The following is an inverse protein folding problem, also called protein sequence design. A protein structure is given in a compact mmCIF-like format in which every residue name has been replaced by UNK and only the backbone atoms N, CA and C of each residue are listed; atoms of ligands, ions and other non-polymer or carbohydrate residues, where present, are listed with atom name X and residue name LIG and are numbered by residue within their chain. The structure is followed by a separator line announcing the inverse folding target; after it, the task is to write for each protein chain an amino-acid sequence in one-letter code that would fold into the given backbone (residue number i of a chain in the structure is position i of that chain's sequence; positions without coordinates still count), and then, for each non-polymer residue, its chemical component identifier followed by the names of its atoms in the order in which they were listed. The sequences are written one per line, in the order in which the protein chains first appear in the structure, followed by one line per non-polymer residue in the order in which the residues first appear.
data_IF_255613800233
#
_entry.id   IF_255613800233
#
_cell.length_a   1.000
_cell.length_b   1.000
_cell.length_c   1.000
_cell.angle_alpha   90.00
_cell.angle_beta   90.00
_cell.angle_gamma   90.00
#
_symmetry.space_group_name_H-M   'P 1'
#
loop_
_entity.id
_entity.type
_entity.pdbx_description
1 polymer ?
#
# COMPACT_ATOMS: atom_id res chain seq x y z
N UNK A 1 -2.69 32.22 14.40
CA UNK A 1 -3.13 31.81 14.52
C UNK A 1 -2.69 30.65 12.59
N UNK A 2 -2.21 29.72 12.62
CA UNK A 2 -1.71 29.24 11.24
C UNK A 2 -2.69 28.55 11.18
N UNK A 3 -3.61 28.99 9.92
CA UNK A 3 -4.30 28.04 8.69
C UNK A 3 -3.41 26.70 8.74
N UNK A 4 -4.18 25.23 8.97
CA UNK A 4 -4.15 24.43 9.05
C UNK A 4 -4.23 24.12 7.52
N UNK A 5 -3.40 24.71 6.62
CA UNK A 5 -3.93 24.04 5.40
C UNK A 5 -3.81 22.81 4.71
N UNK A 6 -5.44 22.33 4.58
CA UNK A 6 -5.21 20.97 5.25
C UNK A 6 -4.89 20.32 3.38
N UNK A 7 -3.48 20.05 3.17
CA UNK A 7 -2.43 19.27 2.00
C UNK A 7 -3.48 18.32 1.22
N UNK A 8 -4.54 17.90 2.19
CA UNK A 8 -5.01 16.37 1.60
C UNK A 8 -6.70 16.74 0.90
N UNK A 9 -7.20 17.59 1.53
CA UNK A 9 -8.25 19.00 0.63
C UNK A 9 -7.85 19.28 -0.94
N UNK A 10 -6.35 19.49 -1.04
CA UNK A 10 -6.14 20.37 -1.91
C UNK A 10 -5.92 18.88 -3.17
N UNK A 11 -4.98 18.16 -2.72
CA UNK A 11 -4.77 17.09 -3.25
C UNK A 11 -6.07 16.08 -4.24
N UNK A 12 -7.39 16.21 -2.93
CA UNK A 12 -8.65 15.81 -3.43
C UNK A 12 -9.12 16.44 -4.42
N UNK A 13 -9.12 17.70 -4.38
CA UNK A 13 -9.38 18.77 -5.58
C UNK A 13 -8.41 18.86 -6.88
N UNK A 14 -7.29 18.65 -6.82
CA UNK A 14 -6.40 18.16 -7.77
C UNK A 14 -7.09 16.61 -8.52
N UNK A 15 -6.92 15.52 -7.91
CA UNK A 15 -7.51 14.37 -8.52
C UNK A 15 -8.71 15.02 -9.06
N UNK A 16 -9.93 15.36 -8.20
CA UNK A 16 -11.04 15.56 -9.07
C UNK A 16 -11.21 16.14 -10.57
N UNK A 17 -10.52 17.28 -10.54
CA UNK A 17 -10.62 18.27 -11.49
C UNK A 17 -9.52 17.64 -12.50
N UNK A 18 -8.38 16.42 -12.05
CA UNK A 18 -7.89 15.64 -13.59
C UNK A 18 -8.65 14.47 -13.69
N UNK A 19 -10.17 14.37 -13.20
CA UNK A 19 -10.74 12.54 -13.27
C UNK A 19 -10.70 12.24 -14.48
N UNK A 20 -10.58 13.15 -15.23
CA UNK A 20 -11.19 12.41 -16.95
C UNK A 20 -9.99 11.87 -17.45
N UNK A 21 -8.81 12.26 -16.61
CA UNK A 21 -7.26 11.55 -17.01
C UNK A 21 -7.26 10.48 -16.73
N UNK A 22 -7.13 9.16 -17.30
CA UNK A 22 -7.23 7.78 -16.51
C UNK A 22 -5.53 7.71 -15.71
N UNK A 23 -4.63 8.53 -15.98
CA UNK A 23 -3.74 8.42 -15.00
C UNK A 23 -3.08 9.34 -14.16
N UNK A 24 -4.35 10.34 -14.10
CA UNK A 24 -4.42 11.38 -12.94
C UNK A 24 -4.56 10.65 -11.32
N UNK A 25 -4.39 9.53 -11.19
CA UNK A 25 -4.32 8.25 -9.83
C UNK A 25 -2.25 8.50 -9.57
N UNK A 26 -2.15 8.58 -10.78
CA UNK A 26 -0.46 7.79 -10.85
C UNK A 26 0.50 8.49 -10.70
N UNK A 27 1.58 8.36 -10.07
CA UNK A 27 2.57 9.04 -9.16
C UNK A 27 3.78 8.28 -9.19
N UNK A 28 4.75 8.96 -8.77
CA UNK A 28 6.46 8.71 -9.20
C UNK A 28 6.56 8.38 -7.66
N UNK A 29 6.80 7.16 -7.31
CA UNK A 29 7.40 6.49 -6.07
C UNK A 29 8.81 6.81 -5.58
N UNK A 30 9.59 7.28 -4.97
CA UNK A 30 11.14 7.06 -4.93
C UNK A 30 11.25 6.27 -3.42
N UNK A 31 12.25 5.39 -3.56
CA UNK A 31 12.80 4.30 -2.45
C UNK A 31 14.21 4.35 -2.86
N UNK A 32 14.90 4.31 -1.83
CA UNK A 32 16.24 4.22 -0.96
C UNK A 32 17.02 2.53 -1.51
N UNK A 33 17.36 2.45 -2.19
CA UNK A 33 18.09 0.87 -2.64
C UNK A 33 18.99 0.30 -1.18
N UNK A 34 19.07 -0.93 -1.70
CA UNK A 34 20.21 -1.78 0.00
C UNK A 34 21.65 -1.21 -0.51
N UNK A 35 21.69 -0.44 -1.75
CA UNK A 35 23.34 0.30 -1.93
C UNK A 35 22.91 1.75 -1.86
N UNK A 36 22.62 1.71 -1.20
CA UNK A 36 21.89 3.41 -1.16
C UNK A 36 21.87 4.46 -2.29
N UNK A 37 21.54 3.91 -3.78
CA UNK A 37 20.75 4.21 -5.23
C UNK A 37 19.44 4.75 -4.37
N UNK A 38 19.07 5.88 -5.07
CA UNK A 38 17.41 6.19 -5.65
C UNK A 38 17.29 4.97 -6.04
N UNK A 39 15.97 4.36 -6.30
CA UNK A 39 14.74 4.04 -7.35
C UNK A 39 13.81 4.88 -7.37
N UNK A 40 13.35 4.14 -8.50
CA UNK A 40 12.13 5.09 -8.95
C UNK A 40 11.01 4.32 -10.01
N UNK A 41 10.17 4.46 -9.70
CA UNK A 41 8.79 3.85 -10.22
C UNK A 41 7.18 4.60 -10.34
N UNK A 42 6.32 4.54 -11.31
CA UNK A 42 5.06 4.25 -11.36
C UNK A 42 4.55 3.34 -10.11
N UNK A 43 3.44 4.29 -9.30
CA UNK A 43 2.35 3.28 -8.72
C UNK A 43 1.06 4.08 -8.63
N UNK A 44 0.17 3.14 -8.29
CA UNK A 44 -1.35 3.45 -8.60
C UNK A 44 -1.51 4.18 -7.18
N UNK A 45 -2.46 5.50 -6.63
CA UNK A 45 -3.16 5.70 -5.49
C UNK A 45 -4.22 5.41 -5.25
N UNK A 46 -4.34 4.07 -3.97
CA UNK A 46 -5.91 3.57 -3.70
C UNK A 46 -6.38 4.29 -2.66
N UNK A 47 -6.44 5.31 -2.30
CA UNK A 47 -7.04 6.04 -1.52
C UNK A 47 -6.55 6.10 -0.28
N UNK A 48 -7.11 6.92 1.09
CA UNK A 48 -6.79 7.24 1.80
C UNK A 48 -7.05 6.52 3.15
N UNK A 49 -6.54 6.07 3.92
CA UNK A 49 -6.63 5.02 5.13
C UNK A 49 -8.15 5.93 6.09
N UNK A 50 -9.02 5.26 6.67
CA UNK A 50 -9.78 5.48 7.18
C UNK A 50 -9.90 6.18 8.20
N UNK A 51 -10.11 7.38 8.62
CA UNK A 51 -10.11 8.78 9.71
C UNK A 51 -8.57 8.89 9.49
N UNK A 52 -8.08 8.95 8.28
CA UNK A 52 -6.47 9.22 8.51
C UNK A 52 -5.80 10.20 7.00
N UNK A 53 -4.91 10.76 7.04
CA UNK A 53 -4.30 11.62 6.01
C UNK A 53 -3.06 10.29 5.24
N UNK A 54 -2.50 9.44 5.79
CA UNK A 54 -2.35 8.07 5.47
C UNK A 54 -2.71 7.58 3.92
N UNK A 55 -1.50 7.48 3.18
CA UNK A 55 -1.89 7.15 1.71
C UNK A 55 -1.29 5.56 1.30
N UNK A 56 -2.99 4.99 0.60
CA UNK A 56 -2.54 3.58 0.58
C UNK A 56 -2.29 3.18 -1.05
N UNK A 57 -1.35 2.08 -1.22
CA UNK A 57 -0.85 1.40 -2.59
C UNK A 57 -0.45 0.27 -2.31
N UNK A 58 -0.73 -0.65 -3.39
CA UNK A 58 -1.02 -1.70 -3.44
C UNK A 58 0.15 -2.33 -4.69
N UNK A 59 0.73 -3.17 -4.17
CA UNK A 59 1.71 -3.49 -4.54
C UNK A 59 1.86 -5.32 -4.45
N UNK A 60 3.45 -5.73 -4.90
CA UNK A 60 2.84 -7.23 -5.02
C UNK A 60 4.70 -7.36 -3.89
N UNK A 61 4.40 -8.53 -2.50
CA UNK A 61 5.40 -8.39 -1.66
C UNK A 61 6.94 -8.85 -2.45
N UNK A 62 7.18 -9.51 -3.88
CA UNK A 62 8.37 -10.12 -4.04
C UNK A 62 8.89 -9.04 -5.53
N UNK A 63 8.14 -7.69 -5.09
CA UNK A 63 8.93 -6.49 -5.98
C UNK A 63 10.16 -5.83 -5.11
N UNK A 64 11.83 -5.54 -5.68
CA UNK A 64 12.46 -4.73 -5.23
C UNK A 64 12.22 -3.86 -4.14
N UNK A 65 11.34 -2.96 -4.04
CA UNK A 65 10.35 -2.30 -3.52
C UNK A 65 10.21 -2.38 -2.33
N UNK A 66 9.86 -4.02 -1.92
CA UNK A 66 9.53 -4.27 -0.61
C UNK A 66 10.91 -4.32 0.11
N UNK A 67 12.74 -4.95 -0.32
CA UNK A 67 13.24 -5.30 0.40
C UNK A 67 14.05 -3.85 0.48
N UNK A 68 14.30 -2.97 -0.30
CA UNK A 68 14.06 -1.19 -0.28
C UNK A 68 13.41 -0.90 0.85
N UNK A 69 12.05 -1.05 1.05
CA UNK A 69 11.62 -0.20 1.86
C UNK A 69 11.67 -1.15 3.53
N UNK A 70 12.17 -2.57 3.37
CA UNK A 70 12.46 -3.17 5.04
C UNK A 70 13.89 -2.54 5.13
N UNK A 71 14.73 -1.99 4.03
CA UNK A 71 16.17 -1.46 4.31
C UNK A 71 16.34 -0.08 5.38
N UNK A 72 15.06 0.59 4.37
CA UNK A 72 15.21 2.27 4.78
C UNK A 72 13.68 2.56 4.56
N UNK A 73 12.83 2.60 5.69
CA UNK A 73 10.73 2.57 5.30
C UNK A 73 10.78 4.15 5.03
N UNK A 74 11.69 4.98 4.38
CA UNK A 74 10.68 6.04 3.77
C UNK A 74 10.95 6.01 2.68
N UNK A 75 10.34 7.11 1.87
CA UNK A 75 9.93 7.17 0.30
C UNK A 75 9.28 9.01 0.13
N UNK A 76 9.68 9.15 -1.26
CA UNK A 76 9.13 10.35 -1.57
C UNK A 76 8.08 10.09 -2.72
N UNK A 77 6.71 10.47 -3.09
CA UNK A 77 5.91 11.11 -3.46
C UNK A 77 6.06 12.02 -4.68
N UNK A 78 6.09 11.55 -5.95
CA UNK A 78 6.29 12.94 -6.81
C UNK A 78 5.12 12.74 -7.45
N UNK A 79 4.38 13.46 -7.52
CA UNK A 79 2.68 13.69 -7.97
C UNK A 79 2.69 15.22 -9.28
N UNK A 80 2.37 14.86 -10.48
CA UNK A 80 2.02 15.95 -11.17
C UNK A 80 1.07 15.18 -11.95
N UNK A 81 0.30 16.86 -12.02
CA UNK A 81 -1.02 17.11 -12.42
C UNK A 81 -1.21 17.89 -13.79
N UNK A 82 -1.61 17.18 -14.79
CA UNK A 82 -0.72 18.14 -16.34
C UNK A 82 -2.06 18.88 -16.42
N UNK A 83 -3.19 19.38 -15.98
CA UNK A 83 -4.16 20.15 -16.76
C UNK A 83 -4.20 20.99 -15.45
N UNK A 84 -3.49 20.81 -14.53
CA UNK A 84 -3.75 22.38 -12.72
C UNK A 84 -2.25 22.19 -13.13
N UNK A 85 -1.45 21.75 -13.88
CA UNK A 85 -0.12 22.36 -13.41
C UNK A 85 0.89 22.49 -12.54
N UNK A 86 0.20 21.66 -11.56
CA UNK A 86 0.61 21.59 -9.94
C UNK A 86 1.39 20.25 -9.62
N UNK A 87 2.54 20.61 -8.84
CA UNK A 87 2.73 18.72 -8.55
C UNK A 87 2.74 18.81 -6.81
N UNK A 88 2.63 17.82 -6.39
CA UNK A 88 2.70 17.16 -4.81
C UNK A 88 3.64 16.44 -4.63
N UNK A 89 4.64 17.22 -3.84
CA UNK A 89 6.04 16.04 -3.60
C UNK A 89 5.57 15.64 -2.04
N UNK A 90 5.35 14.42 -1.56
CA UNK A 90 4.82 14.20 -0.09
C UNK A 90 5.95 13.00 0.06
N UNK A 91 6.86 13.43 1.25
CA UNK A 91 7.73 12.62 2.21
C UNK A 91 7.37 11.87 3.04
N UNK A 92 7.42 10.72 3.66
CA UNK A 92 7.06 10.05 4.92
C UNK A 92 7.85 8.59 4.93
N UNK A 93 7.14 8.35 6.27
CA UNK A 93 7.37 6.57 6.66
C UNK A 93 6.56 6.00 5.94
N UNK A 94 7.15 4.81 5.40
CA UNK A 94 6.28 3.86 4.22
C UNK A 94 6.00 2.24 5.94
N UNK A 95 4.81 1.83 5.83
CA UNK A 95 4.19 0.96 6.71
C UNK A 95 3.67 -0.41 5.52
N UNK A 96 4.90 -1.67 5.64
CA UNK A 96 4.53 -2.59 4.54
C UNK A 96 4.11 -3.44 5.56
N UNK A 97 2.75 -3.97 4.90
CA UNK A 97 1.56 -4.93 5.64
C UNK A 97 1.12 -6.16 4.20
N UNK A 98 2.63 -6.97 4.46
CA UNK A 98 2.42 -8.69 3.43
C UNK A 98 1.15 -9.37 4.16
N UNK A 99 1.26 -10.94 4.07
CA UNK A 99 1.03 -11.86 4.51
C UNK A 99 1.80 -12.99 5.80
N UNK A 100 3.40 -12.11 6.00
CA UNK A 100 4.07 -12.80 6.69
C UNK A 100 3.40 -13.08 8.66
N UNK A 101 2.57 -12.26 8.79
CA UNK A 101 2.16 -12.17 9.89
C UNK A 101 0.38 -12.92 10.35
N UNK A 102 0.14 -14.37 10.37
CA UNK A 102 -1.13 -14.89 10.17
C UNK A 102 -2.25 -13.62 11.12
N UNK A 103 -3.51 -13.74 10.72
CA UNK A 103 -4.52 -13.64 11.54
C UNK A 103 -4.79 -14.05 13.03
N UNK A 104 -4.58 -13.69 13.78
CA UNK A 104 -4.58 -14.42 15.30
C UNK A 104 -6.22 -14.54 15.42
N UNK A 105 -7.22 -14.91 14.68
CA UNK A 105 -8.49 -15.92 14.78
C UNK A 105 -8.20 -17.19 14.30
N UNK A 106 -7.65 -17.56 12.52
CA UNK A 106 -7.39 -18.87 11.85
C UNK A 106 -6.04 -19.68 12.76
N UNK A 107 -5.40 -18.45 14.29
CA UNK A 107 -4.58 -19.67 14.94
C UNK A 107 -5.56 -20.47 15.93
N UNK A 108 -6.86 -19.85 16.21
CA UNK A 108 -7.63 -20.78 17.50
C UNK A 108 -8.41 -21.79 17.28
N UNK A 109 -8.28 -22.37 15.50
CA UNK A 109 -9.21 -23.05 15.43
C UNK A 109 -8.21 -24.45 15.07
N UNK A 110 -7.01 -24.90 15.49
CA UNK A 110 -5.56 -25.53 14.99
C UNK A 110 -5.05 -26.26 16.18
N UNK A 111 -5.18 -25.32 17.50
CA UNK A 111 -4.31 -26.23 18.18
C UNK A 111 -5.44 -26.95 19.65
N UNK A 112 -5.56 -28.42 19.13
CA UNK A 112 -5.71 -29.26 19.98
C UNK A 112 -5.27 -28.70 21.63
N UNK A 113 -6.30 -29.25 22.70
CA UNK A 113 -5.33 -29.51 24.09
C UNK A 113 -4.22 -29.29 24.37
N UNK A 114 -4.27 -27.91 25.17
CA UNK A 114 -3.04 -28.04 26.21
C UNK A 114 -3.84 -27.20 27.57
N UNK A 115 -3.20 -27.97 28.85
CA UNK A 115 -3.85 -26.73 29.89
C UNK A 115 -3.33 -25.73 30.17
N UNK A 116 -4.19 -24.51 30.40
CA UNK A 116 -3.29 -22.83 31.06
C UNK A 116 -2.57 -22.78 31.97
N UNK A 117 -1.66 -22.20 31.82
CA UNK A 117 -0.78 -21.76 33.12
C UNK A 117 -0.13 -20.56 32.89
N UNK A 118 -0.56 -19.65 33.74
CA UNK A 118 -1.09 -18.20 33.55
C UNK A 118 0.40 -17.30 33.40
N UNK A 119 0.00 -16.80 32.36
CA UNK A 119 0.90 -15.32 32.36
C UNK A 119 -0.29 -13.90 32.13
N UNK A 120 -0.06 -12.99 32.42
CA UNK A 120 -0.95 -11.68 33.13
C UNK A 120 -1.08 -11.30 31.68
N UNK A 121 -3.05 -10.92 31.85
CA UNK A 121 -3.65 -10.60 30.79
C UNK A 121 -3.83 -9.02 30.22
N UNK A 122 -2.64 -8.16 31.29
CA UNK A 122 -2.99 -6.73 30.98
C UNK A 122 -1.91 -6.09 30.04
N UNK A 123 -0.87 -6.16 29.48
CA UNK A 123 -0.14 -6.10 28.77
C UNK A 123 0.04 -6.82 26.99
N UNK A 124 -0.45 -7.56 26.97
CA UNK A 124 -1.02 -8.32 25.61
C UNK A 124 -1.73 -8.05 24.97
N UNK A 125 -2.88 -7.06 25.48
CA UNK A 125 -4.55 -7.21 24.73
C UNK A 125 -3.82 -5.36 23.85
N UNK A 126 -3.14 -4.74 24.52
CA UNK A 126 -2.78 -3.33 23.14
C UNK A 126 -1.86 -3.37 22.07
N UNK A 127 -1.45 -4.67 21.74
CA UNK A 127 -0.48 -5.23 21.07
C UNK A 127 -1.52 -5.90 19.93
N UNK A 128 -2.31 -6.82 20.42
CA UNK A 128 -3.43 -7.68 19.17
C UNK A 128 -4.66 -6.30 19.03
N UNK A 129 -5.37 -5.50 19.46
CA UNK A 129 -5.69 -4.81 18.70
C UNK A 129 -5.33 -3.97 17.64
N UNK A 130 -4.02 -3.36 17.72
CA UNK A 130 -3.52 -2.89 16.96
C UNK A 130 -3.39 -3.44 15.61
N UNK A 131 -2.54 -4.62 16.04
CA UNK A 131 -2.67 -6.00 14.63
C UNK A 131 -3.46 -6.50 13.96
N UNK A 132 -4.99 -6.21 14.90
CA UNK A 132 -6.24 -7.00 14.24
C UNK A 132 -6.63 -5.37 13.10
N UNK A 133 -6.48 -4.25 13.00
CA UNK A 133 -6.72 -3.20 12.61
C UNK A 133 -5.66 -3.32 10.89
N UNK A 134 -4.42 -3.46 11.51
CA UNK A 134 -3.80 -3.68 10.20
C UNK A 134 -3.99 -4.59 9.24
N UNK A 135 -4.74 -5.89 9.54
CA UNK A 135 -5.09 -6.65 8.70
C UNK A 135 -6.25 -6.69 8.13
N UNK A 136 -7.16 -5.86 8.93
CA UNK A 136 -8.40 -5.28 7.91
C UNK A 136 -8.11 -4.38 7.22
N UNK A 137 -7.23 -3.95 6.75
CA UNK A 137 -6.79 -2.51 5.78
C UNK A 137 -6.43 -3.44 4.96
N UNK A 138 -5.58 -4.60 4.58
CA UNK A 138 -5.34 -5.23 3.70
C UNK A 138 -6.24 -6.01 2.96
N UNK A 139 -6.83 -6.46 3.63
CA UNK A 139 -8.27 -7.09 3.18
C UNK A 139 -9.03 -6.27 2.37
N UNK A 140 -9.71 -5.15 3.37
CA UNK A 140 -10.29 -4.26 2.50
C UNK A 140 -9.95 -3.38 1.75
N UNK A 141 -8.71 -3.14 1.49
CA UNK A 141 -7.75 -3.01 0.13
C UNK A 141 -7.83 -4.04 -1.05
N UNK A 142 -7.69 -5.22 -0.77
CA UNK A 142 -7.95 -6.55 -1.73
C UNK A 142 -9.17 -6.33 -2.07
N UNK A 143 -10.17 -6.26 -1.38
CA UNK A 143 -12.08 -6.24 -1.91
C UNK A 143 -12.21 -5.07 -2.30
N UNK A 144 -11.24 -3.99 -2.30
CA UNK A 144 -11.51 -2.73 -3.06
C UNK A 144 -11.10 -2.93 -4.53
N UNK A 145 -10.20 -3.63 -5.04
CA UNK A 145 -10.08 -3.59 -5.73
C UNK A 145 -10.20 -4.77 -6.73
N UNK A 146 -10.34 -4.31 -8.34
CA UNK A 146 -11.24 -4.90 -9.47
C UNK A 146 -10.29 -6.53 -9.25
N UNK A 147 -11.00 -7.33 -9.78
CA UNK A 147 -10.87 -8.64 -9.85
C UNK A 147 -9.58 -9.21 -10.98
N UNK A 148 -9.29 -8.22 -12.39
CA UNK A 148 -8.29 -7.99 -13.19
C UNK A 148 -6.78 -7.40 -12.35
N UNK A 149 -7.22 -6.79 -11.09
CA UNK A 149 -6.32 -5.82 -10.34
C UNK A 149 -5.61 -7.01 -9.49
N UNK A 150 -6.60 -8.12 -8.83
CA UNK A 150 -6.04 -8.90 -7.92
C UNK A 150 -5.58 -9.75 -9.23
N UNK A 151 -5.88 -10.35 -9.95
CA UNK A 151 -5.28 -11.99 -10.82
C UNK A 151 -3.95 -11.30 -10.99
N UNK A 152 -3.32 -10.47 -11.00
CA UNK A 152 -2.05 -9.85 -11.16
C UNK A 152 -1.16 -10.20 -10.04
N UNK A 153 -1.47 -10.91 -8.94
CA UNK A 153 -0.57 -11.38 -7.71
C UNK A 153 -0.39 -12.61 -7.87
N UNK A 154 -0.88 -13.76 -8.83
CA UNK A 154 -0.88 -14.80 -9.08
C UNK A 154 -0.21 -15.11 -10.02
N UNK A 155 0.22 -14.32 -10.48
CA UNK A 155 1.06 -13.94 -11.85
C UNK A 155 3.21 -14.50 -11.49
N UNK A 156 3.73 -15.24 -12.46
CA UNK A 156 5.13 -15.53 -12.43
C UNK A 156 6.11 -14.04 -11.48
N UNK A 157 6.82 -14.27 -11.01
CA UNK A 157 7.78 -13.22 -9.92
C UNK A 157 7.86 -12.37 -11.20
N UNK A 158 7.82 -10.57 -10.19
CA UNK A 158 7.59 -9.59 -11.02
C UNK A 158 8.98 -9.44 -11.44
N UNK A 159 9.38 -8.87 -12.57
CA UNK A 159 10.59 -8.77 -13.07
C UNK A 159 11.12 -9.82 -13.98
N UNK A 160 10.86 -11.02 -13.90
CA UNK A 160 10.84 -12.25 -14.91
C UNK A 160 10.39 -11.88 -16.29
N UNK A 161 10.76 -11.79 -17.96
CA UNK A 161 10.39 -11.94 -18.80
C UNK A 161 8.44 -13.08 -18.78
N UNK A 162 7.71 -12.27 -19.48
CA UNK A 162 6.38 -12.73 -19.33
C UNK A 162 6.29 -13.79 -20.37
N UNK A 163 6.82 -15.42 -20.20
CA UNK A 163 7.31 -16.12 -21.58
C UNK A 163 6.32 -16.59 -22.57
N UNK A 164 4.80 -15.74 -21.80
CA UNK A 164 3.40 -16.14 -22.79
C UNK A 164 1.94 -15.89 -21.87
N UNK A 165 1.68 -14.53 -23.23
CA UNK A 165 0.49 -14.33 -22.53
C UNK A 165 -0.71 -15.39 -22.32
N UNK A 166 -0.81 -16.24 -22.54
CA UNK A 166 -1.25 -17.63 -22.28
C UNK A 166 -1.30 -17.48 -20.87
N UNK A 167 -0.50 -17.97 -20.57
CA UNK A 167 -0.24 -18.19 -18.93
C UNK A 167 -1.24 -17.28 -17.70
N UNK A 168 -2.01 -15.61 -18.05
CA UNK A 168 -2.40 -15.30 -17.57
C UNK A 168 -4.21 -15.36 -17.38
N UNK A 169 -4.53 -16.39 -18.59
CA UNK A 169 -6.08 -16.47 -18.75
C UNK A 169 -6.70 -18.15 -18.44
N UNK A 170 -5.42 -18.83 -17.97
CA UNK A 170 -5.75 -19.96 -17.16
C UNK A 170 -5.46 -19.57 -15.55
N UNK A 171 -5.28 -18.38 -15.16
CA UNK A 171 -5.39 -18.24 -13.30
C UNK A 171 -6.77 -17.77 -12.81
N UNK A 172 -7.57 -18.69 -12.27
CA UNK A 172 -8.35 -18.96 -11.95
C UNK A 172 -8.75 -17.97 -10.22
N UNK A 173 -9.23 -16.91 -9.56
CA UNK A 173 -9.53 -16.57 -8.46
C UNK A 173 -10.58 -16.93 -8.34
N UNK A 174 -11.11 -16.93 -7.15
CA UNK A 174 -12.86 -16.83 -6.73
C UNK A 174 -12.99 -15.36 -6.16
N UNK A 175 -13.70 -14.46 -6.50
CA UNK A 175 -14.17 -13.09 -6.27
C UNK A 175 -14.10 -13.16 -4.83
N UNK A 176 -14.78 -14.09 -3.79
CA UNK A 176 -14.71 -13.65 -1.96
C UNK A 176 -13.55 -14.61 -1.42
N UNK A 177 -12.77 -15.15 -2.20
CA UNK A 177 -11.38 -15.07 -1.78
C UNK A 177 -10.93 -14.34 -1.27
N UNK A 178 -9.95 -13.99 0.14
CA UNK A 178 -9.36 -13.14 0.51
C UNK A 178 -8.06 -13.01 0.01
N UNK A 179 -6.75 -12.00 0.33
CA UNK A 179 -5.98 -11.76 -0.17
C UNK A 179 -4.56 -12.46 0.01
N UNK A 180 -4.43 -13.18 -1.51
CA UNK A 180 -3.23 -14.16 -1.59
C UNK A 180 -1.31 -13.66 -1.25
N UNK A 181 -0.84 -14.47 -0.61
CA UNK A 181 0.29 -14.12 -0.04
C UNK A 181 1.00 -12.80 -0.61
N UNK A 182 1.24 -12.75 -1.63
CA UNK A 182 1.60 -12.11 -2.94
C UNK A 182 1.27 -10.40 -2.69
N UNK A 183 -0.01 -10.47 -2.37
CA UNK A 183 -0.26 -9.24 -1.96
C UNK A 183 0.03 -8.47 -1.12
N UNK A 184 0.62 -7.31 -1.11
CA UNK A 184 1.16 -6.18 -0.10
C UNK A 184 0.30 -4.67 -0.20
N UNK A 185 0.02 -4.74 0.55
CA UNK A 185 -0.41 -2.71 1.25
C UNK A 185 0.50 -2.18 1.51
N UNK A 186 1.07 -1.24 1.13
CA UNK A 186 1.71 -0.22 1.18
C UNK A 186 1.17 1.07 1.62
N UNK A 187 1.06 1.37 3.11
CA UNK A 187 0.37 2.56 4.12
C UNK A 187 1.69 3.96 3.94
N UNK A 188 1.97 4.57 3.17
CA UNK A 188 2.72 6.13 3.47
C UNK A 188 1.83 6.74 4.30
N UNK A 189 2.77 7.53 5.71
CA UNK A 189 2.63 8.38 6.49
C UNK A 189 3.36 9.73 6.40
N UNK A 190 2.65 10.67 5.77
CA UNK A 190 2.98 11.95 5.05
C UNK A 190 3.68 13.00 5.93
N UNK A 191 4.88 13.05 6.43
CA UNK A 191 5.70 13.91 7.38
C UNK A 191 5.77 15.30 6.71
N UNK A 192 6.47 15.42 5.65
CA UNK A 192 6.03 16.50 4.70
C UNK A 192 5.78 16.68 3.44
N UNK A 193 4.85 17.59 3.29
CA UNK A 193 3.70 17.92 1.39
C UNK A 193 4.33 18.99 1.40
N UNK A 194 4.58 19.60 0.20
CA UNK A 194 5.22 20.49 -0.45
C UNK A 194 4.08 20.45 -1.88
N UNK A 195 3.65 21.10 -1.96
CA UNK A 195 2.91 21.65 -3.34
C UNK A 195 3.36 23.04 -4.08
N UNK A 196 3.42 22.60 -5.11
CA UNK A 196 4.32 23.93 -6.60
C UNK A 196 3.88 23.73 -7.87
N UNK A 197 3.37 25.02 -8.08
CA UNK A 197 3.21 25.31 -9.86
C UNK A 197 4.42 25.10 -10.25
N UNK A 198 4.01 24.09 -11.54
CA UNK A 198 4.79 24.11 -12.51
C UNK A 198 4.98 24.81 -13.82
N UNK A 199 6.11 25.60 -13.78
CA UNK A 199 5.80 26.81 -14.81
C UNK A 199 6.17 26.17 -16.33
N UNK A 200 5.60 26.65 -17.18
CA UNK A 200 6.04 26.48 -18.87
C UNK A 200 7.31 27.25 -19.16
#
# INVERSE_FOLDING_TARGET
MGTVTQWKQLLLSALESNSHLKHSPYFQFATIGCNGRPSNRTVVFRGFEENSDRIQINTDCRTRKIEELKHCPFAEICWYFSDSWEQFRINGRVDVIDGSNPDPEKLQMSNGNAPFLGMRKGHLMLNVKSRLVIYSQREKSWFASSLKSRLQYLGPNPGLPCLSEQSLNELFLDPSSGPVASFCLLVLDPDQVQLSAILN
#
